data_IF_435364675505
#
_entry.id   IF_435364675505
#
_cell.length_a   1.000
_cell.length_b   1.000
_cell.length_c   1.000
_cell.angle_alpha   90.00
_cell.angle_beta   90.00
_cell.angle_gamma   90.00
#
_symmetry.space_group_name_H-M   'P 1'
#
loop_
_entity.id
_entity.type
_entity.pdbx_description
1 polymer ?
#
# COMPACT_ATOMS: atom_id res chain seq x y z
N UNK A 1 -11.91 23.06 0.14
CA UNK A 1 -11.74 22.66 -1.35
C UNK A 1 -12.67 21.34 -1.82
N UNK A 2 -12.68 21.13 -3.05
CA UNK A 2 -13.83 20.51 -3.51
C UNK A 2 -12.80 18.88 -3.57
N UNK A 3 -13.38 17.90 -3.25
CA UNK A 3 -12.17 16.56 -3.80
C UNK A 3 -12.00 16.57 -5.25
N UNK A 4 -10.56 16.47 -5.35
CA UNK A 4 -10.26 15.97 -6.47
C UNK A 4 -10.66 14.67 -7.23
N UNK A 5 -11.35 14.77 -8.67
CA UNK A 5 -11.75 13.60 -9.14
C UNK A 5 -10.28 12.99 -9.57
N UNK A 6 -10.29 11.63 -9.10
CA UNK A 6 -8.92 10.41 -9.35
C UNK A 6 -9.93 9.09 -9.83
N UNK A 7 -9.64 8.89 -11.20
CA UNK A 7 -10.58 7.89 -11.51
C UNK A 7 -8.72 6.19 -12.26
N UNK A 8 -7.80 7.14 -11.85
CA UNK A 8 -6.30 6.27 -12.17
C UNK A 8 -5.21 6.55 -11.61
N UNK A 9 -4.52 5.76 -11.54
CA UNK A 9 -2.93 6.26 -11.19
C UNK A 9 -2.10 7.21 -11.49
N UNK A 10 -2.37 7.04 -13.05
CA UNK A 10 -2.35 8.90 -13.64
C UNK A 10 -2.93 10.41 -12.87
N UNK A 11 -4.10 9.65 -12.98
CA UNK A 11 -4.94 11.09 -12.28
C UNK A 11 -4.75 11.35 -10.84
N UNK A 12 -4.38 10.36 -10.28
CA UNK A 12 -3.54 10.31 -8.60
C UNK A 12 -2.08 11.34 -8.72
N UNK A 13 -1.11 10.59 -9.65
CA UNK A 13 -0.36 11.27 -9.82
C UNK A 13 0.02 12.41 -9.94
N UNK A 14 -0.79 13.20 -11.02
CA UNK A 14 -0.90 14.21 -12.11
C UNK A 14 -2.02 15.37 -10.54
N UNK A 15 -2.59 14.71 -9.44
CA UNK A 15 -3.07 15.97 -8.34
C UNK A 15 -1.68 15.68 -7.10
N UNK A 16 -1.16 14.68 -6.62
CA UNK A 16 0.09 14.56 -6.10
C UNK A 16 0.83 15.94 -6.36
N UNK A 17 1.45 15.58 -7.85
CA UNK A 17 2.73 16.57 -8.37
C UNK A 17 1.82 17.99 -8.01
N UNK A 18 0.92 18.46 -8.68
CA UNK A 18 0.07 19.95 -8.26
C UNK A 18 0.01 19.86 -6.64
N UNK A 19 -0.42 19.18 -5.81
CA UNK A 19 -0.70 19.46 -4.30
C UNK A 19 1.03 20.12 -3.73
N UNK A 20 1.88 18.93 -4.30
CA UNK A 20 3.02 19.45 -4.06
C UNK A 20 4.08 20.58 -4.76
N UNK A 21 3.56 21.16 -5.64
CA UNK A 21 3.93 22.06 -6.37
C UNK A 21 3.66 23.79 -5.80
N UNK A 22 1.95 23.75 -5.44
CA UNK A 22 1.10 24.53 -4.77
C UNK A 22 1.97 25.14 -3.54
N UNK A 23 2.74 23.83 -2.82
CA UNK A 23 3.31 24.16 -1.45
C UNK A 23 5.04 24.08 -1.43
N UNK A 24 5.35 24.20 -3.06
CA UNK A 24 7.04 23.88 -2.88
C UNK A 24 7.68 22.61 -2.17
N UNK A 25 6.90 21.75 -1.74
CA UNK A 25 7.68 20.98 -1.40
C UNK A 25 8.46 20.02 -2.26
N UNK A 26 8.82 19.96 -3.17
CA UNK A 26 9.53 19.08 -3.98
C UNK A 26 11.01 18.83 -3.89
N UNK A 27 11.54 19.83 -3.24
CA UNK A 27 13.05 20.29 -2.34
C UNK A 27 12.43 18.99 -1.28
N UNK A 28 11.94 18.83 -0.93
CA UNK A 28 11.61 17.26 0.20
C UNK A 28 11.20 16.28 -0.23
N UNK A 29 11.15 15.87 -1.57
CA UNK A 29 10.14 15.03 -2.36
C UNK A 29 11.43 14.37 -2.80
N UNK A 30 12.83 13.66 -2.02
CA UNK A 30 13.91 13.16 -2.72
C UNK A 30 13.29 11.82 -1.96
N UNK A 31 13.93 10.83 -3.44
CA UNK A 31 13.45 9.15 -3.22
C UNK A 31 14.01 8.76 -1.70
N UNK A 32 14.89 9.01 -0.99
CA UNK A 32 15.31 8.71 0.41
C UNK A 32 13.95 9.19 1.07
N UNK A 33 13.84 10.45 1.22
CA UNK A 33 12.51 11.01 2.24
C UNK A 33 11.25 10.32 1.69
N UNK A 34 11.06 9.76 0.58
CA UNK A 34 9.77 9.45 0.44
C UNK A 34 9.28 7.51 0.48
N UNK A 35 10.48 7.12 0.52
CA UNK A 35 10.53 6.07 0.79
C UNK A 35 10.71 5.99 2.33
N UNK A 36 11.52 6.40 3.06
CA UNK A 36 10.70 6.88 4.88
C UNK A 36 9.66 7.18 5.01
N UNK A 37 9.20 8.37 4.46
CA UNK A 37 7.66 8.24 5.10
C UNK A 37 6.65 7.50 4.24
N UNK A 38 6.78 6.64 3.43
CA UNK A 38 6.04 5.61 3.39
C UNK A 38 6.57 4.39 3.82
N UNK A 39 7.03 4.35 4.74
CA UNK A 39 7.44 3.53 5.85
C UNK A 39 7.04 3.73 7.14
N UNK A 40 6.83 4.86 7.39
CA UNK A 40 5.84 5.35 8.26
C UNK A 40 4.29 4.99 8.55
N UNK A 41 3.75 5.46 7.23
CA UNK A 41 2.61 4.93 7.05
C UNK A 41 2.23 3.38 7.20
N UNK A 42 2.88 3.16 6.29
CA UNK A 42 2.82 1.72 6.83
C UNK A 42 2.65 0.86 7.73
N UNK A 43 3.20 1.54 8.41
CA UNK A 43 3.81 1.23 10.09
C UNK A 43 2.60 1.52 10.60
N UNK A 44 1.85 2.97 10.22
CA UNK A 44 0.61 3.43 11.14
C UNK A 44 -0.65 2.74 10.50
N UNK A 45 -0.96 2.02 8.92
CA UNK A 45 -0.97 1.43 8.70
C UNK A 45 -1.25 -0.41 9.83
N UNK A 46 -0.68 -0.49 10.67
CA UNK A 46 -0.44 -1.72 11.64
C UNK A 46 -1.27 -1.17 13.35
N UNK A 47 -1.26 0.29 13.05
CA UNK A 47 -2.21 0.63 14.81
C UNK A 47 -2.98 0.52 14.68
N UNK A 48 -4.17 0.44 13.90
CA UNK A 48 -5.72 -0.31 13.93
C UNK A 48 -5.40 -1.97 14.28
N UNK A 49 -4.71 -3.01 14.56
CA UNK A 49 -4.69 -3.77 14.19
C UNK A 49 -4.30 -4.91 15.15
N UNK A 50 -3.22 -3.79 15.85
CA UNK A 50 -1.63 -4.12 16.60
C UNK A 50 -2.64 -5.10 18.00
N UNK A 51 -3.36 -4.79 18.42
CA UNK A 51 -3.97 -5.47 19.79
C UNK A 51 -5.35 -6.36 19.38
N UNK A 52 -5.39 -6.55 18.16
CA UNK A 52 -6.32 -7.61 17.81
C UNK A 52 -5.80 -9.32 17.88
N UNK A 53 -7.20 -10.14 17.89
CA UNK A 53 -6.80 -11.60 17.45
C UNK A 53 -7.25 -11.52 15.97
N UNK A 54 -6.83 -12.38 15.50
CA UNK A 54 -7.25 -13.14 14.26
C UNK A 54 -8.80 -12.69 14.04
N UNK A 55 -9.67 -13.11 14.80
CA UNK A 55 -11.20 -12.95 14.16
C UNK A 55 -11.50 -11.33 14.94
N UNK A 56 -11.04 -10.41 15.94
CA UNK A 56 -11.37 -9.03 15.75
C UNK A 56 -11.16 -8.45 14.71
N UNK A 57 -9.53 -8.21 14.10
CA UNK A 57 -9.31 -8.26 12.87
C UNK A 57 -10.12 -8.39 11.43
N UNK A 58 -10.98 -9.08 11.59
CA UNK A 58 -12.07 -9.43 10.28
C UNK A 58 -13.34 -8.39 10.43
N UNK A 59 -13.29 -7.94 12.18
CA UNK A 59 -14.15 -7.43 12.41
C UNK A 59 -14.11 -5.76 12.62
N UNK A 60 -14.18 -5.06 12.07
CA UNK A 60 -13.32 -3.84 12.60
C UNK A 60 -14.59 -3.06 12.72
N UNK A 61 -14.42 -2.60 14.08
CA UNK A 61 -15.18 -1.41 14.39
C UNK A 61 -15.22 -0.03 12.98
N UNK A 62 -16.57 0.81 13.16
CA UNK A 62 -16.78 1.97 12.34
C UNK A 62 -15.31 2.74 11.94
N UNK A 63 -14.95 3.33 13.19
CA UNK A 63 -13.62 4.05 13.62
C UNK A 63 -12.48 3.43 13.01
N UNK A 64 -12.27 1.89 13.32
CA UNK A 64 -11.27 1.53 13.23
C UNK A 64 -10.47 1.02 11.64
N UNK A 65 -11.95 0.78 10.73
CA UNK A 65 -11.92 0.99 9.28
C UNK A 65 -11.80 2.12 8.43
N UNK A 66 -12.26 3.39 9.64
CA UNK A 66 -11.83 4.81 8.33
C UNK A 66 -10.48 4.75 8.96
N UNK A 67 -9.59 4.85 9.86
CA UNK A 67 -8.60 4.38 10.16
C UNK A 67 -7.68 3.93 9.11
N UNK A 68 -8.00 2.30 8.70
CA UNK A 68 -7.33 2.04 8.12
C UNK A 68 -7.56 2.60 6.29
N UNK A 69 -8.49 3.07 6.19
CA UNK A 69 -9.04 3.66 5.10
C UNK A 69 -7.92 4.93 4.49
N UNK A 70 -7.63 5.73 5.88
CA UNK A 70 -6.85 7.06 5.43
C UNK A 70 -5.12 6.25 5.35
N UNK A 71 -4.73 5.36 6.25
CA UNK A 71 -3.31 4.75 6.01
C UNK A 71 -3.49 4.19 4.54
N UNK A 72 -4.09 3.35 4.19
CA UNK A 72 -4.28 2.83 3.07
C UNK A 72 -4.05 3.85 2.20
N UNK A 73 -4.62 4.84 1.98
CA UNK A 73 -4.52 6.04 0.92
C UNK A 73 -2.90 6.75 1.06
N UNK A 74 -2.46 7.17 2.28
CA UNK A 74 -1.30 7.51 2.77
C UNK A 74 0.12 6.85 1.45
N UNK A 75 -0.12 5.35 2.07
CA UNK A 75 0.55 4.23 1.30
C UNK A 75 0.38 4.29 0.11
N UNK A 76 -0.25 4.50 -0.47
CA UNK A 76 -0.58 4.63 -1.91
C UNK A 76 -0.31 5.94 -2.42
N UNK A 77 -0.33 7.52 -1.77
CA UNK A 77 0.01 8.22 -2.40
C UNK A 77 1.69 8.73 -2.09
N UNK A 78 2.23 8.40 -1.36
CA UNK A 78 3.66 7.89 -0.78
C UNK A 78 4.55 7.19 -1.92
N UNK A 79 3.61 5.85 -2.02
CA UNK A 79 4.54 4.87 -3.41
C UNK A 79 4.21 5.39 -4.94
N UNK A 80 3.39 5.93 -5.02
CA UNK A 80 2.59 6.77 -6.66
C UNK A 80 3.66 7.82 -6.64
N UNK A 81 4.24 8.52 -5.33
CA UNK A 81 5.20 9.57 -5.70
C UNK A 81 6.48 9.26 -5.69
N UNK A 82 6.44 8.04 -5.20
CA UNK A 82 7.69 8.00 -5.05
C UNK A 82 8.57 7.15 -6.74
N UNK A 83 7.24 6.12 -7.10
CA UNK A 83 7.75 5.49 -8.29
C UNK A 83 7.40 6.83 -9.54
N UNK A 84 6.28 7.73 -9.30
CA UNK A 84 6.25 8.96 -10.20
C UNK A 84 8.00 9.87 -10.44
N UNK A 85 8.61 9.62 -9.06
CA UNK A 85 10.16 11.04 -9.31
C UNK A 85 10.91 9.35 -9.13
N UNK A 86 11.14 8.24 -9.82
CA UNK A 86 11.85 7.30 -10.19
C UNK A 86 11.72 6.79 -11.83
N UNK A 87 10.34 6.98 -12.19
CA UNK A 87 10.25 6.62 -13.49
C UNK A 87 9.85 5.43 -13.84
N UNK A 88 8.99 4.68 -12.55
CA UNK A 88 8.31 3.55 -12.35
C UNK A 88 7.09 4.01 -12.53
N UNK A 89 6.67 2.87 -13.92
CA UNK A 89 4.85 2.65 -13.74
C UNK A 89 4.72 1.17 -12.82
N UNK A 90 3.65 1.71 -12.29
CA UNK A 90 2.84 0.87 -10.81
C UNK A 90 2.12 -0.69 -11.31
N UNK A 91 1.64 -0.37 -12.37
CA UNK A 91 0.67 -1.20 -12.55
C UNK A 91 1.63 -1.98 -13.63
N UNK A 92 2.60 -1.93 -14.62
CA UNK A 92 3.73 -2.92 -15.45
C UNK A 92 4.17 -3.72 -14.27
N UNK A 93 5.06 -2.73 -13.21
CA UNK A 93 6.14 -3.30 -12.41
C UNK A 93 5.30 -4.35 -11.77
N UNK A 94 3.38 -4.13 -10.85
CA UNK A 94 3.16 -5.44 -10.25
C UNK A 94 2.60 -6.48 -11.41
N UNK A 95 2.48 -5.82 -12.24
CA UNK A 95 2.12 -7.35 -13.35
C UNK A 95 3.43 -8.41 -13.65
N UNK A 96 4.62 -7.67 -13.93
CA UNK A 96 5.65 -8.27 -13.64
C UNK A 96 6.13 -9.07 -12.41
N UNK A 97 5.72 -8.34 -11.17
CA UNK A 97 5.83 -9.16 -9.93
C UNK A 97 4.89 -10.28 -9.72
N UNK A 98 4.10 -10.06 -10.42
CA UNK A 98 2.89 -11.35 -10.33
C UNK A 98 3.21 -12.68 -10.97
N UNK A 99 3.86 -12.52 -12.50
CA UNK A 99 4.19 -13.75 -12.92
C UNK A 99 5.46 -13.91 -12.70
N UNK A 100 6.14 -13.29 -12.04
CA UNK A 100 7.48 -14.20 -11.06
C UNK A 100 7.02 -14.36 -9.63
N UNK A 101 6.25 -14.11 -9.32
CA UNK A 101 5.54 -14.89 -7.81
C UNK A 101 4.88 -15.91 -8.12
N UNK A 102 4.50 -15.98 -9.40
CA UNK A 102 3.29 -17.24 -9.38
C UNK A 102 4.39 -18.42 -10.29
N UNK A 103 6.10 -18.38 -10.47
CA UNK A 103 7.04 -19.11 -10.72
C UNK A 103 7.76 -19.39 -9.39
N UNK A 104 7.65 -18.70 -8.21
CA UNK A 104 8.09 -18.94 -6.83
C UNK A 104 7.36 -19.63 -6.21
N UNK A 105 5.81 -19.54 -6.48
CA UNK A 105 4.56 -20.08 -5.85
C UNK A 105 3.85 -20.72 -6.63
N UNK A 106 4.16 -21.85 -7.42
CA UNK A 106 2.97 -22.65 -7.98
C UNK A 106 1.88 -23.11 -7.55
N UNK A 107 0.75 -22.48 -8.12
CA UNK A 107 -1.01 -23.00 -7.97
C UNK A 107 -0.81 -24.39 -7.27
N UNK A 108 -0.35 -25.40 -7.66
CA UNK A 108 -0.30 -26.75 -7.06
C UNK A 108 0.14 -26.69 -5.87
N UNK A 109 1.69 -26.39 -5.80
CA UNK A 109 1.95 -26.34 -4.54
C UNK A 109 1.62 -25.47 -3.25
N UNK A 110 1.01 -24.16 -3.48
CA UNK A 110 0.18 -23.22 -2.82
C UNK A 110 -0.36 -23.71 -1.74
N UNK A 111 -1.39 -24.87 -2.36
CA UNK A 111 -2.86 -25.36 -1.61
C UNK A 111 -2.02 -26.15 -0.40
N UNK A 112 -0.80 -27.16 -0.90
CA UNK A 112 -0.42 -28.37 -0.13
C UNK A 112 0.05 -27.02 1.15
N UNK A 113 1.01 -26.15 1.03
CA UNK A 113 1.81 -25.26 1.42
C UNK A 113 0.81 -24.48 2.43
N UNK A 114 -0.55 -23.96 2.32
CA UNK A 114 -1.84 -23.69 3.34
C UNK A 114 -2.06 -24.51 3.99
N UNK A 115 -2.27 -25.78 3.06
CA UNK A 115 -2.84 -26.83 4.74
C UNK A 115 -1.62 -26.76 5.62
N UNK A 116 -0.85 -27.22 5.45
CA UNK A 116 0.32 -27.54 6.11
C UNK A 116 0.15 -26.29 7.20
N UNK A 117 0.69 -25.24 6.86
CA UNK A 117 -0.02 -23.64 7.51
C UNK A 117 -0.66 -23.92 8.72
N UNK A 118 -1.90 -23.60 8.15
CA UNK A 118 -3.23 -24.14 9.14
C UNK A 118 -3.29 -25.16 9.86
N UNK A 119 -2.57 -26.74 9.54
CA UNK A 119 -2.67 -27.68 10.40
C UNK A 119 -1.40 -27.34 11.42
N UNK A 120 -0.95 -26.35 11.50
CA UNK A 120 0.50 -26.08 12.42
C UNK A 120 -0.14 -24.78 13.34
N UNK A 121 -0.76 -24.00 12.83
CA UNK A 121 -1.62 -22.99 13.61
C UNK A 121 -3.05 -23.89 14.63
N UNK A 122 -3.41 -24.63 14.76
CA UNK A 122 -4.28 -25.31 15.48
C UNK A 122 -3.75 -26.00 16.90
N UNK A 123 -2.71 -25.85 16.92
CA UNK A 123 -2.02 -26.36 18.14
C UNK A 123 -1.28 -25.36 19.29
#
# INVERSE_FOLDING_TARGET
>A
MNRPAIDSLETLRQQIRAFAEARAWEIFHTPKNLVMALSVEAAELLEPFQWLTAEQSQNLSPAQHEAVRQEIADVLIYLTRLADLLDIDLLDAAADKLVINARKYPADQAHENATQYMERTDD
#
